data_IF_550806206794
#
_entry.id   IF_550806206794
#
_cell.length_a   1.000
_cell.length_b   1.000
_cell.length_c   1.000
_cell.angle_alpha   90.00
_cell.angle_beta   90.00
_cell.angle_gamma   90.00
#
_symmetry.space_group_name_H-M   'P 1'
#
loop_
_entity.id
_entity.type
_entity.pdbx_description
1 polymer ?
#
# COMPACT_ATOMS: atom_id res chain seq x y z
N UNK A 1 -65.56 8.52 -43.92
CA UNK A 1 -66.20 9.06 -43.21
C UNK A 1 -65.64 9.25 -41.65
N UNK A 2 -64.85 10.34 -41.23
CA UNK A 2 -64.30 10.87 -40.63
C UNK A 2 -65.41 11.65 -39.84
N UNK A 3 -65.66 11.31 -38.32
CA UNK A 3 -66.21 12.34 -37.23
C UNK A 3 -65.27 13.54 -36.68
N UNK A 4 -65.91 14.66 -37.04
CA UNK A 4 -65.25 16.12 -36.54
C UNK A 4 -64.93 16.43 -35.08
N UNK A 5 -64.18 17.68 -34.91
CA UNK A 5 -63.88 17.65 -33.66
C UNK A 5 -65.01 17.89 -32.62
N UNK A 6 -65.42 17.99 -31.50
CA UNK A 6 -66.42 18.23 -30.50
C UNK A 6 -65.48 18.58 -29.22
N UNK A 7 -65.81 20.09 -29.14
CA UNK A 7 -65.40 21.16 -27.93
C UNK A 7 -65.28 20.45 -26.88
N UNK A 8 -64.11 20.78 -26.09
CA UNK A 8 -63.34 20.99 -24.80
C UNK A 8 -63.72 22.51 -24.63
N UNK A 9 -64.65 23.22 -24.11
CA UNK A 9 -64.57 24.14 -23.22
C UNK A 9 -65.11 23.74 -21.93
N UNK A 10 -63.82 24.74 -21.22
CA UNK A 10 -64.50 25.35 -20.05
C UNK A 10 -63.45 24.54 -18.85
N UNK A 11 -62.35 24.98 -18.36
CA UNK A 11 -61.73 24.99 -16.92
C UNK A 11 -60.72 26.30 -16.91
N UNK A 12 -61.01 27.82 -17.34
CA UNK A 12 -59.78 28.80 -17.07
C UNK A 12 -59.43 28.40 -15.53
N UNK A 13 -58.19 28.17 -15.52
CA UNK A 13 -57.56 28.57 -14.05
C UNK A 13 -57.47 29.78 -13.86
N UNK A 14 -58.35 30.69 -12.84
CA UNK A 14 -58.38 32.03 -12.53
C UNK A 14 -56.92 32.30 -11.56
N UNK A 15 -55.77 32.52 -12.79
CA UNK A 15 -54.60 33.23 -13.16
C UNK A 15 -54.89 34.49 -12.41
N UNK A 16 -54.66 34.82 -11.17
CA UNK A 16 -54.58 36.55 -10.60
C UNK A 16 -53.30 36.88 -11.32
N UNK A 17 -53.51 37.99 -12.33
CA UNK A 17 -52.43 38.89 -12.80
C UNK A 17 -51.89 39.87 -12.44
N UNK A 18 -50.45 39.47 -11.66
CA UNK A 18 -49.13 40.19 -11.49
C UNK A 18 -48.76 41.48 -12.43
N UNK A 19 -49.19 42.64 -11.27
CA UNK A 19 -49.03 43.70 -11.81
C UNK A 19 -47.37 43.64 -12.71
N UNK A 20 -47.56 44.20 -13.53
CA UNK A 20 -46.63 44.32 -14.98
C UNK A 20 -46.51 45.21 -15.08
N UNK A 21 -44.62 45.53 -15.65
CA UNK A 21 -43.79 46.62 -15.63
C UNK A 21 -43.36 46.08 -17.36
N UNK A 22 -44.01 47.05 -17.80
CA UNK A 22 -43.46 46.88 -19.53
C UNK A 22 -41.80 47.42 -19.32
N UNK A 23 -41.14 46.52 -20.14
CA UNK A 23 -39.70 46.55 -20.28
C UNK A 23 -39.99 46.92 -21.89
N UNK A 24 -39.44 47.81 -22.67
CA UNK A 24 -39.19 47.79 -24.23
C UNK A 24 -37.84 47.44 -24.50
N UNK A 25 -37.75 46.41 -24.86
CA UNK A 25 -36.40 45.76 -25.25
C UNK A 25 -36.21 45.94 -26.95
N UNK A 26 -35.63 46.97 -27.70
CA UNK A 26 -35.64 47.24 -28.91
C UNK A 26 -34.38 46.56 -29.05
N UNK A 27 -34.47 45.48 -30.08
CA UNK A 27 -33.49 44.59 -30.46
C UNK A 27 -32.86 45.00 -31.68
N UNK A 28 -32.30 46.15 -32.52
CA UNK A 28 -31.70 45.82 -33.69
C UNK A 28 -31.20 44.99 -34.17
N UNK A 29 -31.82 43.73 -34.55
CA UNK A 29 -31.39 42.95 -35.57
C UNK A 29 -32.44 43.24 -37.08
N UNK A 30 -31.77 43.95 -38.17
CA UNK A 30 -32.13 43.85 -39.64
C UNK A 30 -32.44 42.76 -39.77
N UNK A 31 -33.65 42.08 -39.70
CA UNK A 31 -34.39 41.25 -40.72
C UNK A 31 -35.78 41.79 -40.77
N UNK A 32 -36.10 41.29 -42.60
CA UNK A 32 -37.32 41.74 -43.15
C UNK A 32 -38.69 41.36 -42.75
N UNK A 33 -39.27 41.18 -41.57
CA UNK A 33 -40.27 41.37 -41.36
C UNK A 33 -40.67 41.86 -39.80
N UNK A 34 -41.42 42.76 -39.91
CA UNK A 34 -42.10 44.40 -39.13
C UNK A 34 -42.78 43.22 -37.82
N UNK A 35 -41.79 43.95 -36.98
CA UNK A 35 -42.55 44.56 -35.26
C UNK A 35 -43.04 43.39 -34.38
N UNK A 36 -42.36 42.05 -33.96
CA UNK A 36 -42.83 41.64 -32.78
C UNK A 36 -42.02 41.69 -31.71
N UNK A 37 -42.78 42.18 -30.90
CA UNK A 37 -42.24 43.35 -29.69
C UNK A 37 -42.37 41.71 -28.56
N UNK A 38 -41.66 41.37 -28.23
CA UNK A 38 -41.68 39.83 -27.32
C UNK A 38 -42.13 41.01 -26.12
N UNK A 39 -42.60 41.28 -25.45
CA UNK A 39 -43.34 41.35 -24.20
C UNK A 39 -42.37 39.94 -23.02
N UNK A 40 -41.17 40.73 -22.82
CA UNK A 40 -40.92 40.02 -21.19
C UNK A 40 -41.70 40.55 -20.16
N UNK A 41 -42.48 39.89 -19.52
CA UNK A 41 -43.07 39.87 -18.66
C UNK A 41 -42.17 39.90 -16.86
N UNK A 42 -41.48 40.83 -16.28
CA UNK A 42 -40.38 40.38 -15.51
C UNK A 42 -41.40 40.51 -14.10
N UNK A 43 -41.83 39.63 -13.23
CA UNK A 43 -42.16 40.15 -11.90
C UNK A 43 -41.53 41.22 -11.00
N UNK A 44 -41.99 42.02 -10.54
CA UNK A 44 -40.92 43.47 -10.19
C UNK A 44 -40.64 42.75 -8.21
N UNK A 45 -40.76 41.39 -8.47
CA UNK A 45 -39.97 41.34 -6.73
C UNK A 45 -39.01 40.22 -6.39
N UNK A 46 -38.47 39.62 -8.24
CA UNK A 46 -37.37 38.13 -7.59
C UNK A 46 -35.86 39.11 -7.45
N UNK A 47 -35.37 38.70 -6.44
CA UNK A 47 -33.96 38.81 -5.70
C UNK A 47 -33.21 38.30 -6.89
N UNK A 48 -33.37 37.50 -7.47
CA UNK A 48 -32.83 36.41 -8.50
C UNK A 48 -33.33 37.10 -9.79
N UNK A 49 -32.44 37.39 -10.71
CA UNK A 49 -32.78 37.95 -11.85
C UNK A 49 -32.94 36.77 -12.60
N UNK A 50 -32.37 35.25 -12.19
CA UNK A 50 -32.66 34.14 -13.05
C UNK A 50 -33.62 32.44 -12.29
N UNK A 51 -34.04 33.22 -11.49
CA UNK A 51 -35.48 32.04 -11.31
C UNK A 51 -36.62 33.35 -10.85
N UNK A 52 -37.74 32.28 -11.69
CA UNK A 52 -39.14 33.72 -11.72
C UNK A 52 -39.76 33.04 -10.53
N UNK A 53 -39.70 31.62 -10.67
CA UNK A 53 -40.64 30.71 -8.97
C UNK A 53 -39.84 29.68 -8.94
N UNK A 54 -39.81 30.11 -7.54
CA UNK A 54 -39.11 28.72 -6.66
C UNK A 54 -39.79 27.57 -7.03
N UNK A 55 -39.34 26.71 -7.21
CA UNK A 55 -40.45 25.11 -7.65
C UNK A 55 -40.74 24.49 -5.68
N UNK A 56 -41.61 23.60 -5.85
CA UNK A 56 -41.64 23.25 -4.32
C UNK A 56 -40.37 22.21 -4.16
N UNK A 57 -40.23 21.36 -2.89
CA UNK A 57 -39.32 20.90 -2.86
C UNK A 57 -39.67 19.67 -3.31
N UNK A 58 -38.64 18.70 -4.08
CA UNK A 58 -38.94 17.24 -4.56
C UNK A 58 -39.04 16.14 -3.69
N UNK A 59 -39.41 15.46 -4.44
CA UNK A 59 -40.01 14.11 -3.63
C UNK A 59 -39.22 13.56 -2.98
N UNK A 60 -39.70 13.11 -1.80
CA UNK A 60 -38.61 12.36 -0.24
C UNK A 60 -37.54 11.46 -0.72
N UNK A 61 -37.76 10.61 -1.84
CA UNK A 61 -36.51 9.70 -2.83
C UNK A 61 -35.57 10.48 -2.83
N UNK A 62 -35.86 11.76 -3.37
CA UNK A 62 -34.66 12.81 -4.17
C UNK A 62 -33.95 13.31 -2.83
N UNK A 63 -35.06 13.49 -1.45
CA UNK A 63 -34.14 14.40 -0.51
C UNK A 63 -33.22 13.00 0.26
N UNK A 64 -33.37 11.88 -0.06
CA UNK A 64 -32.79 10.65 1.02
C UNK A 64 -31.61 10.52 -0.05
N UNK A 65 -31.81 10.57 -1.02
CA UNK A 65 -30.58 10.38 -2.40
C UNK A 65 -29.70 11.70 -2.10
N UNK A 66 -29.73 12.24 -1.46
CA UNK A 66 -28.67 13.68 -1.75
C UNK A 66 -28.37 13.46 0.02
N UNK A 67 -29.15 12.95 1.09
CA UNK A 67 -28.38 12.62 2.38
C UNK A 67 -27.59 11.56 1.97
N UNK A 68 -27.97 10.49 1.55
CA UNK A 68 -27.05 9.48 1.38
C UNK A 68 -25.14 9.98 0.75
N UNK A 69 -25.61 10.82 -0.68
CA UNK A 69 -24.76 11.45 -1.13
C UNK A 69 -23.54 12.33 -0.17
N UNK A 70 -24.70 12.81 0.49
CA UNK A 70 -23.79 13.49 1.48
C UNK A 70 -22.84 13.06 2.94
N UNK A 71 -23.55 11.79 3.23
CA UNK A 71 -22.52 10.80 4.24
C UNK A 71 -21.51 10.17 3.52
N UNK A 72 -21.82 9.58 1.78
CA UNK A 72 -20.83 9.43 1.04
C UNK A 72 -19.65 10.27 1.25
N UNK A 73 -20.09 11.33 1.17
CA UNK A 73 -18.51 13.12 0.79
C UNK A 73 -17.91 13.02 2.34
N UNK A 74 -18.85 12.69 3.51
CA UNK A 74 -18.23 12.81 4.78
C UNK A 74 -17.14 11.44 5.55
N UNK A 75 -17.37 10.74 4.05
CA UNK A 75 -16.09 9.14 4.53
C UNK A 75 -14.87 9.57 5.05
N UNK A 76 -14.12 9.13 5.60
CA UNK A 76 -12.78 9.48 6.59
C UNK A 76 -11.59 8.65 5.03
N UNK A 77 -10.66 9.57 5.16
CA UNK A 77 -9.30 8.57 4.15
C UNK A 77 -8.67 7.60 4.74
N UNK A 78 -9.54 6.48 4.36
CA UNK A 78 -9.10 5.38 4.78
C UNK A 78 -9.14 4.30 3.84
N UNK A 79 -8.45 2.94 3.32
CA UNK A 79 -8.93 1.94 2.31
C UNK A 79 -10.41 1.43 2.39
N UNK A 80 -10.76 1.45 3.77
CA UNK A 80 -12.15 1.03 4.80
C UNK A 80 -13.51 2.10 4.23
N UNK A 81 -12.58 3.50 4.53
CA UNK A 81 -13.84 4.46 4.19
C UNK A 81 -13.58 4.71 3.11
N UNK A 82 -12.85 4.77 1.80
CA UNK A 82 -13.58 4.67 0.46
C UNK A 82 -14.68 3.38 0.41
N UNK A 83 -14.33 2.06 0.54
CA UNK A 83 -15.33 1.65 0.32
C UNK A 83 -16.69 1.76 1.26
N UNK A 84 -16.97 2.37 2.18
CA UNK A 84 -18.26 2.42 3.15
C UNK A 84 -18.60 3.95 1.80
N UNK A 85 -17.55 5.23 1.36
CA UNK A 85 -17.91 5.95 0.52
C UNK A 85 -18.83 5.30 -1.23
N UNK A 86 -18.45 4.71 -1.29
CA UNK A 86 -19.11 3.99 -2.34
C UNK A 86 -19.97 2.98 -2.31
N UNK A 87 -20.35 2.12 -0.98
CA UNK A 87 -21.16 2.08 -0.62
C UNK A 87 -22.75 2.91 -0.42
N UNK A 88 -22.76 3.85 0.46
CA UNK A 88 -23.05 4.92 -0.35
C UNK A 88 -23.83 5.86 -1.23
N UNK A 89 -22.66 5.95 -1.82
CA UNK A 89 -22.99 6.33 -3.25
C UNK A 89 -23.73 5.50 -4.14
N UNK A 90 -23.16 4.11 -4.14
CA UNK A 90 -24.59 3.09 -4.38
C UNK A 90 -25.81 3.29 -4.40
N UNK A 91 -25.97 3.47 -2.86
CA UNK A 91 -27.46 3.50 -2.31
C UNK A 91 -28.14 4.79 -2.62
N UNK A 92 -27.25 5.86 -3.01
CA UNK A 92 -27.69 7.16 -3.33
C UNK A 92 -28.25 7.38 -4.55
N UNK A 93 -27.63 6.86 -5.65
CA UNK A 93 -27.60 6.42 -6.86
C UNK A 93 -28.46 5.80 -7.44
N UNK A 94 -28.99 4.64 -6.99
CA UNK A 94 -29.72 3.90 -6.85
C UNK A 94 -31.69 4.79 -6.46
N UNK A 95 -31.50 4.88 -5.24
CA UNK A 95 -32.63 6.29 -5.09
C UNK A 95 -32.68 7.47 -6.12
N UNK A 96 -31.83 7.91 -6.39
CA UNK A 96 -31.94 8.91 -7.28
C UNK A 96 -32.34 8.24 -8.98
N UNK A 97 -31.90 6.91 -9.34
CA UNK A 97 -32.40 6.58 -10.17
C UNK A 97 -33.77 6.04 -10.24
N UNK A 98 -34.33 5.27 -9.30
CA UNK A 98 -35.68 4.91 -9.21
C UNK A 98 -36.50 6.46 -8.86
N UNK A 99 -36.66 7.78 -8.44
CA UNK A 99 -36.49 8.75 -8.61
C UNK A 99 -37.01 9.42 -9.84
N UNK A 100 -35.72 9.39 -10.40
CA UNK A 100 -35.76 9.58 -12.36
C UNK A 100 -36.39 8.88 -12.82
N UNK A 101 -36.96 7.91 -12.88
CA UNK A 101 -37.74 6.99 -13.58
C UNK A 101 -39.38 6.93 -12.88
N UNK A 102 -39.30 7.17 -12.06
CA UNK A 102 -40.87 6.68 -11.36
C UNK A 102 -41.50 8.58 -11.28
N UNK A 103 -41.10 9.39 -10.63
CA UNK A 103 -41.60 10.64 -10.49
C UNK A 103 -40.93 11.68 -11.73
N UNK A 104 -40.16 11.48 -12.18
CA UNK A 104 -39.67 12.84 -13.58
C UNK A 104 -40.09 12.12 -14.91
N UNK A 105 -39.96 10.83 -14.81
CA UNK A 105 -40.06 9.96 -16.58
C UNK A 105 -38.87 10.12 -16.98
N UNK A 106 -37.93 10.69 -16.98
CA UNK A 106 -36.50 11.16 -17.58
C UNK A 106 -35.64 9.92 -17.94
N UNK A 107 -35.68 9.22 -18.97
CA UNK A 107 -34.87 8.20 -19.23
C UNK A 107 -33.44 8.68 -19.14
N UNK A 108 -33.03 9.88 -19.79
CA UNK A 108 -31.63 10.00 -19.84
C UNK A 108 -30.66 10.27 -18.46
N UNK A 109 -31.88 10.82 -17.66
CA UNK A 109 -31.41 11.13 -16.05
C UNK A 109 -30.99 9.46 -15.40
N UNK A 110 -31.99 8.70 -15.33
CA UNK A 110 -31.85 7.47 -15.04
C UNK A 110 -30.89 6.35 -16.00
N UNK A 111 -30.70 6.36 -16.83
CA UNK A 111 -29.52 6.25 -17.97
C UNK A 111 -28.11 6.48 -17.51
N UNK A 112 -27.67 7.51 -17.10
CA UNK A 112 -26.57 8.56 -16.41
C UNK A 112 -26.37 7.89 -14.76
N UNK A 113 -27.17 7.58 -14.14
CA UNK A 113 -27.09 7.57 -12.91
C UNK A 113 -26.82 6.27 -12.75
N UNK A 114 -27.68 5.18 -13.11
CA UNK A 114 -27.70 3.53 -13.07
C UNK A 114 -26.22 3.36 -14.01
N UNK A 115 -25.61 3.99 -14.99
CA UNK A 115 -24.45 3.78 -15.20
C UNK A 115 -23.31 4.13 -14.04
N UNK A 116 -23.32 5.10 -13.23
CA UNK A 116 -22.47 5.56 -12.37
C UNK A 116 -22.47 5.02 -10.95
N UNK A 117 -23.52 4.38 -10.96
CA UNK A 117 -24.54 2.98 -10.10
C UNK A 117 -23.06 1.69 -10.36
N UNK A 118 -23.63 1.42 -12.05
CA UNK A 118 -22.49 0.00 -12.10
C UNK A 118 -20.96 0.51 -11.84
N UNK A 119 -20.30 1.63 -11.93
CA UNK A 119 -19.06 1.98 -11.84
C UNK A 119 -18.99 2.36 -10.76
N UNK A 120 -19.60 2.37 -9.77
CA UNK A 120 -19.49 2.46 -8.07
C UNK A 120 -19.28 0.66 -7.75
N UNK A 121 -20.08 0.20 -8.07
CA UNK A 121 -20.62 -1.48 -7.60
C UNK A 121 -19.32 -1.88 -8.36
N UNK A 122 -18.57 -1.82 -9.48
CA UNK A 122 -17.31 -2.46 -9.82
C UNK A 122 -15.95 -2.08 -9.20
N UNK A 123 -15.92 -0.69 -8.61
CA UNK A 123 -14.93 -0.32 -7.72
C UNK A 123 -15.20 -0.90 -6.04
N UNK A 124 -16.29 -1.20 -5.86
CA UNK A 124 -16.61 -1.72 -4.48
C UNK A 124 -16.19 -3.18 -4.81
N UNK A 125 -16.54 -4.21 -6.05
CA UNK A 125 -15.65 -5.54 -6.20
C UNK A 125 -14.21 -5.28 -6.31
N UNK A 126 -13.81 -3.83 -6.36
CA UNK A 126 -12.57 -4.25 -6.77
C UNK A 126 -11.47 -3.72 -5.69
N UNK A 127 -12.11 -3.21 -4.61
CA UNK A 127 -11.78 -2.91 -3.43
C UNK A 127 -12.51 -4.05 -2.97
N UNK A 128 -12.94 -4.85 -2.39
CA UNK A 128 -13.17 -6.11 -1.61
C UNK A 128 -12.07 -7.42 -1.78
N UNK A 129 -11.55 -6.81 -3.28
CA UNK A 129 -10.79 -8.29 -3.92
C UNK A 129 -9.31 -8.05 -3.44
N UNK A 130 -9.13 -6.08 -3.49
CA UNK A 130 -8.26 -6.19 -2.45
C UNK A 130 -7.93 -6.09 -0.79
N UNK A 131 -8.92 -6.32 -0.29
CA UNK A 131 -9.20 -6.35 0.92
C UNK A 131 -9.38 -8.04 1.65
N UNK A 132 -9.36 -8.75 0.39
CA UNK A 132 -9.44 -10.03 0.86
C UNK A 132 -8.16 -10.13 1.61
N UNK A 133 -8.42 -11.43 2.86
CA UNK A 133 -7.24 -11.54 4.07
C UNK A 133 -6.38 -12.64 2.85
N UNK A 134 -5.26 -12.04 3.16
CA UNK A 134 -3.97 -12.92 2.50
C UNK A 134 -3.37 -14.32 3.80
N UNK A 135 -3.89 -15.44 3.27
CA UNK A 135 -3.16 -16.53 4.50
C UNK A 135 -2.34 -17.16 3.62
N UNK A 136 -1.54 -17.53 4.50
CA UNK A 136 -0.11 -17.92 4.45
C UNK A 136 -0.13 -19.57 5.27
N UNK A 137 1.22 -20.33 4.57
CA UNK A 137 1.06 -21.87 5.03
C UNK A 137 1.36 -21.48 6.83
N UNK A 138 1.33 -22.34 7.32
CA UNK A 138 1.47 -22.36 8.83
C UNK A 138 2.86 -21.91 9.55
N UNK A 139 4.11 -22.27 8.47
CA UNK A 139 5.47 -21.70 8.49
C UNK A 139 5.51 -20.50 8.24
N UNK A 140 4.94 -20.77 6.90
CA UNK A 140 5.58 -18.93 6.21
C UNK A 140 4.64 -17.84 7.19
N UNK A 141 3.43 -18.25 7.86
CA UNK A 141 2.65 -17.34 8.80
C UNK A 141 4.17 -17.31 10.40
N UNK A 142 4.20 -18.16 10.52
CA UNK A 142 4.85 -18.50 11.71
C UNK A 142 6.51 -16.79 11.75
N UNK A 143 7.25 -17.04 10.39
CA UNK A 143 7.46 -16.20 9.89
C UNK A 143 7.23 -14.90 9.56
N UNK A 144 6.10 -14.78 8.63
CA UNK A 144 5.96 -13.63 8.54
C UNK A 144 5.48 -12.42 10.08
N UNK A 145 4.82 -13.37 10.99
CA UNK A 145 4.81 -12.21 12.43
C UNK A 145 6.21 -12.56 13.33
N UNK A 146 7.00 -13.64 13.45
CA UNK A 146 8.54 -13.64 13.71
C UNK A 146 9.49 -11.81 13.47
N UNK A 147 9.81 -12.26 11.89
CA UNK A 147 10.76 -11.41 11.06
C UNK A 147 10.23 -9.96 10.71
N UNK A 148 8.48 -10.28 9.75
CA UNK A 148 8.23 -9.17 9.23
C UNK A 148 6.94 -8.23 9.84
N UNK A 149 6.67 -9.11 10.86
CA UNK A 149 5.43 -7.90 11.16
C UNK A 149 5.98 -6.76 12.00
N UNK A 150 6.80 -7.23 12.70
CA UNK A 150 7.11 -6.46 13.87
C UNK A 150 7.80 -4.99 12.90
N UNK A 151 8.46 -4.65 11.47
CA UNK A 151 8.50 -3.95 11.01
C UNK A 151 6.98 -3.29 9.62
N UNK A 152 5.88 -3.48 10.21
CA UNK A 152 5.25 -3.39 9.87
C UNK A 152 4.61 -3.85 8.29
N UNK A 153 5.78 -4.54 7.92
CA UNK A 153 5.07 -5.01 6.14
C UNK A 153 4.18 -5.70 6.16
N UNK A 154 3.64 -5.38 4.89
CA UNK A 154 2.19 -5.92 4.65
C UNK A 154 2.00 -6.82 4.11
N UNK A 155 0.90 -8.03 4.53
CA UNK A 155 0.46 -9.41 4.42
C UNK A 155 0.90 -9.74 2.81
N UNK A 156 0.31 -8.42 1.98
CA UNK A 156 0.68 -8.47 0.15
C UNK A 156 2.02 -8.22 -0.45
N UNK A 157 2.98 -7.27 0.52
CA UNK A 157 4.19 -7.20 0.55
C UNK A 157 5.20 -8.99 0.45
N UNK A 158 4.77 -9.00 1.56
CA UNK A 158 5.41 -10.73 2.15
C UNK A 158 5.00 -11.08 0.90
N UNK A 159 3.65 -11.47 0.37
CA UNK A 159 2.92 -12.37 -0.20
C UNK A 159 3.91 -12.27 -1.42
N UNK A 160 4.04 -11.04 -1.88
CA UNK A 160 4.76 -11.23 -3.02
C UNK A 160 6.36 -11.62 -2.70
N UNK A 161 7.09 -11.34 -1.94
CA UNK A 161 8.38 -11.99 -1.76
C UNK A 161 8.81 -13.09 -1.58
N UNK A 162 7.65 -14.00 -1.13
CA UNK A 162 7.71 -15.26 -1.03
C UNK A 162 6.70 -16.12 -2.39
N UNK A 163 6.43 -15.45 -3.01
CA UNK A 163 5.56 -15.96 -4.33
C UNK A 163 6.72 -16.33 -5.34
N UNK A 164 6.28 -17.67 -5.90
CA UNK A 164 6.95 -18.44 -6.89
C UNK A 164 8.20 -17.89 -7.94
N UNK A 165 7.61 -16.29 -8.16
CA UNK A 165 8.28 -15.47 -9.09
C UNK A 165 9.90 -15.81 -8.38
N UNK A 166 9.84 -15.07 -6.76
CA UNK A 166 11.06 -14.39 -6.16
C UNK A 166 11.84 -15.30 -5.53
N UNK A 167 10.98 -16.53 -5.34
CA UNK A 167 11.50 -17.66 -4.27
C UNK A 167 10.81 -19.22 -4.22
N UNK A 168 11.62 -19.89 -3.68
CA UNK A 168 11.58 -21.38 -3.99
C UNK A 168 11.41 -21.66 -2.60
N UNK A 169 10.75 -22.72 -2.22
CA UNK A 169 10.68 -23.59 -0.96
C UNK A 169 10.84 -25.22 -1.34
N UNK A 170 11.60 -25.79 -0.73
CA UNK A 170 12.45 -26.96 -1.20
C UNK A 170 12.98 -27.51 0.49
N UNK A 171 12.94 -28.96 0.77
CA UNK A 171 13.07 -29.58 1.84
C UNK A 171 14.31 -30.33 1.76
N UNK A 172 14.57 -30.53 2.89
CA UNK A 172 16.09 -31.38 3.34
C UNK A 172 16.02 -32.56 4.50
N UNK A 173 16.26 -33.70 3.91
CA UNK A 173 16.21 -34.71 4.66
C UNK A 173 17.71 -34.73 5.90
N UNK A 174 17.64 -35.52 6.99
CA UNK A 174 18.18 -35.46 7.29
C UNK A 174 19.72 -36.34 7.10
N UNK A 175 20.36 -35.23 7.73
CA UNK A 175 22.17 -35.39 7.28
C UNK A 175 22.34 -34.84 5.89
N UNK A 176 21.44 -34.17 4.79
CA UNK A 176 21.37 -34.00 3.59
C UNK A 176 21.93 -32.57 3.89
N UNK A 177 23.18 -31.63 3.42
CA UNK A 177 23.68 -30.86 3.17
C UNK A 177 23.24 -29.57 2.59
N UNK A 178 22.48 -28.53 2.85
CA UNK A 178 22.40 -27.25 2.20
C UNK A 178 23.73 -26.77 1.45
N UNK A 179 24.58 -26.97 1.90
CA UNK A 179 25.83 -26.17 1.44
C UNK A 179 27.03 -26.83 1.52
N UNK A 180 28.12 -27.15 0.92
CA UNK A 180 29.31 -27.56 1.51
C UNK A 180 30.65 -26.78 1.01
N UNK A 181 31.39 -26.31 2.02
CA UNK A 181 32.50 -25.53 2.22
C UNK A 181 33.39 -25.94 1.23
N UNK A 182 33.53 -25.26 0.27
CA UNK A 182 34.76 -24.80 -0.81
C UNK A 182 33.92 -25.36 -1.75
N UNK A 183 32.95 -26.10 -1.86
CA UNK A 183 32.16 -26.69 -2.95
C UNK A 183 30.64 -25.90 -3.59
N UNK A 184 29.62 -25.59 -2.85
CA UNK A 184 28.62 -25.18 -3.02
C UNK A 184 28.62 -23.42 -3.47
N UNK A 185 28.89 -22.85 -4.62
CA UNK A 185 28.50 -21.37 -4.51
C UNK A 185 27.61 -20.53 -3.93
N UNK A 186 27.35 -18.92 -2.96
CA UNK A 186 27.02 -17.96 -2.86
C UNK A 186 26.16 -17.76 -3.79
N UNK A 187 25.00 -17.94 -3.98
CA UNK A 187 24.11 -17.30 -5.13
C UNK A 187 22.52 -17.16 -4.50
N UNK A 188 22.61 -17.72 -3.65
CA UNK A 188 21.35 -17.53 -3.18
C UNK A 188 21.20 -17.17 -1.40
N UNK A 189 19.96 -16.91 -0.99
CA UNK A 189 19.73 -16.20 0.30
C UNK A 189 18.73 -17.41 1.01
N UNK A 190 19.07 -18.12 1.61
CA UNK A 190 18.21 -19.48 2.63
C UNK A 190 17.67 -18.72 3.94
N UNK A 191 16.02 -19.08 4.13
CA UNK A 191 15.48 -19.15 5.21
C UNK A 191 15.03 -20.41 6.05
N UNK A 192 15.04 -20.89 7.29
CA UNK A 192 14.87 -21.78 7.84
C UNK A 192 13.40 -21.93 7.93
N UNK A 193 12.70 -22.35 7.67
CA UNK A 193 11.32 -22.09 7.90
C UNK A 193 10.41 -23.37 8.98
N UNK A 194 11.28 -24.68 8.80
CA UNK A 194 11.22 -26.00 10.07
C UNK A 194 12.42 -26.83 9.92
N UNK A 195 12.76 -27.21 11.46
CA UNK A 195 13.50 -28.40 11.72
C UNK A 195 15.20 -27.70 12.26
N UNK A 196 15.81 -28.01 11.87
CA UNK A 196 17.12 -27.58 12.45
C UNK A 196 18.44 -27.83 11.41
N UNK A 197 19.08 -27.28 11.36
CA UNK A 197 20.73 -27.26 10.62
C UNK A 197 21.95 -27.06 11.55
N UNK A 198 22.70 -27.58 11.69
CA UNK A 198 23.88 -27.17 12.06
C UNK A 198 24.84 -26.70 11.02
N UNK A 199 25.59 -25.69 11.05
CA UNK A 199 26.76 -25.48 10.79
C UNK A 199 28.33 -25.98 11.14
N UNK A 200 29.08 -26.18 9.98
CA UNK A 200 30.14 -26.76 10.78
C UNK A 200 31.20 -26.33 9.66
N UNK A 201 32.32 -26.10 10.42
CA UNK A 201 33.83 -25.89 9.38
C UNK A 201 34.55 -26.65 9.93
N UNK A 202 35.57 -27.20 8.75
CA UNK A 202 36.39 -27.91 9.06
C UNK A 202 36.17 -29.15 9.41
N UNK A 203 34.85 -29.89 9.50
CA UNK A 203 34.36 -30.83 10.37
C UNK A 203 34.03 -30.72 11.63
N UNK A 204 34.32 -29.16 12.35
CA UNK A 204 33.97 -28.54 13.43
C UNK A 204 32.88 -28.13 13.78
N UNK A 205 31.89 -28.24 14.81
CA UNK A 205 30.51 -27.88 15.15
C UNK A 205 30.46 -26.29 15.33
N UNK A 206 30.12 -25.29 14.78
CA UNK A 206 30.13 -24.17 14.66
C UNK A 206 28.78 -23.38 15.76
N UNK A 207 27.52 -23.45 14.66
CA UNK A 207 26.60 -23.76 16.15
C UNK A 207 25.58 -23.92 15.41
N UNK A 208 24.11 -23.99 15.84
CA UNK A 208 22.71 -24.42 15.32
C UNK A 208 22.08 -23.35 14.38
N UNK A 209 21.49 -23.58 13.29
CA UNK A 209 20.38 -22.59 12.89
C UNK A 209 19.19 -23.35 13.31
N UNK A 210 18.16 -22.48 13.48
CA UNK A 210 16.68 -22.52 13.96
C UNK A 210 15.33 -22.14 13.41
N UNK A 211 14.18 -22.30 13.32
CA UNK A 211 13.31 -21.78 12.45
C UNK A 211 13.81 -20.39 12.55
N UNK A 212 13.02 -19.53 11.56
CA UNK A 212 13.21 -18.13 11.24
C UNK A 212 14.71 -17.28 11.39
N UNK A 213 15.55 -18.46 11.47
CA UNK A 213 16.56 -17.68 10.61
C UNK A 213 17.56 -18.08 9.59
N UNK A 214 18.07 -17.25 9.06
CA UNK A 214 18.54 -17.68 7.65
C UNK A 214 19.79 -18.21 7.95
N UNK A 215 19.57 -19.36 6.83
CA UNK A 215 20.85 -20.50 6.67
C UNK A 215 22.23 -19.95 6.46
N UNK A 216 22.43 -18.39 5.59
CA UNK A 216 23.69 -18.71 5.10
C UNK A 216 23.61 -17.07 5.21
N UNK A 217 23.27 -16.26 5.75
CA UNK A 217 23.25 -14.39 5.90
C UNK A 217 24.41 -14.16 5.66
N UNK A 218 25.71 -15.11 6.50
CA UNK A 218 27.20 -14.06 6.53
C UNK A 218 27.72 -14.44 4.84
N UNK A 219 27.68 -15.79 4.25
CA UNK A 219 28.20 -15.92 3.19
C UNK A 219 27.68 -15.12 2.15
N UNK A 220 25.85 -15.05 2.36
CA UNK A 220 25.39 -13.80 1.31
C UNK A 220 26.25 -12.40 1.08
N UNK A 221 26.00 -12.31 2.34
CA UNK A 221 26.32 -10.77 2.32
C UNK A 221 28.00 -10.40 2.70
N UNK A 222 29.07 -11.47 2.38
CA UNK A 222 30.52 -11.22 2.36
C UNK A 222 30.38 -11.35 0.81
N UNK A 223 29.84 -12.38 0.05
CA UNK A 223 30.32 -12.57 -1.58
C UNK A 223 29.10 -11.21 -2.30
N UNK A 224 28.82 -9.98 -1.69
CA UNK A 224 28.09 -9.09 -2.53
C UNK A 224 28.92 -8.58 -3.66
N UNK A 225 30.33 -8.79 -3.82
CA UNK A 225 30.78 -8.24 -4.87
C UNK A 225 31.68 -9.13 -5.74
N UNK A 226 31.70 -10.34 -5.45
CA UNK A 226 32.23 -11.98 -5.82
C UNK A 226 31.44 -12.59 -6.22
N UNK A 227 31.16 -12.61 -7.66
CA UNK A 227 30.24 -13.47 -8.13
C UNK A 227 30.57 -14.87 -8.60
N UNK A 228 31.71 -15.23 -8.16
CA UNK A 228 32.60 -16.88 -7.72
C UNK A 228 32.58 -17.40 -6.17
N UNK A 229 32.38 -16.88 -5.33
CA UNK A 229 32.34 -16.99 -4.09
C UNK A 229 31.77 -18.04 -3.74
N UNK A 230 32.64 -19.06 -3.03
CA UNK A 230 32.16 -20.65 -2.50
C UNK A 230 32.22 -20.36 -0.89
N UNK A 231 30.72 -21.07 -0.33
CA UNK A 231 30.71 -21.63 0.93
C UNK A 231 31.87 -21.69 1.44
N UNK A 232 32.22 -21.06 2.52
CA UNK A 232 32.97 -21.40 3.91
C UNK A 232 33.00 -22.31 4.90
N UNK A 233 31.66 -22.48 4.70
CA UNK A 233 31.16 -23.40 5.85
C UNK A 233 30.59 -24.63 5.29
N UNK A 234 30.11 -25.60 5.87
CA UNK A 234 29.08 -26.61 5.38
C UNK A 234 27.99 -26.42 5.92
N UNK A 235 26.68 -26.13 6.24
CA UNK A 235 24.93 -26.39 6.51
C UNK A 235 24.75 -27.72 6.57
N UNK A 236 24.34 -28.41 7.51
CA UNK A 236 23.70 -29.86 7.03
C UNK A 236 22.16 -30.09 8.01
N UNK A 237 21.49 -30.22 7.51
CA UNK A 237 20.24 -30.49 8.07
C UNK A 237 20.49 -31.39 8.96
N UNK A 238 19.67 -31.71 10.85
CA UNK A 238 19.88 -32.54 12.09
C UNK A 238 18.73 -33.21 11.43
N UNK A 239 17.40 -32.59 10.71
CA UNK A 239 16.64 -33.17 10.63
C UNK A 239 15.80 -33.10 10.18
N UNK A 240 14.45 -33.67 9.66
CA UNK A 240 14.05 -33.34 8.44
C UNK A 240 13.62 -32.00 8.46
N UNK A 241 14.23 -30.96 7.05
CA UNK A 241 14.07 -29.43 7.14
C UNK A 241 13.29 -29.08 6.29
N UNK A 242 12.20 -28.27 5.83
CA UNK A 242 12.11 -26.94 5.10
C UNK A 242 12.37 -25.65 5.09
N UNK A 243 12.49 -25.15 4.08
CA UNK A 243 13.51 -24.08 3.86
C UNK A 243 12.92 -23.09 2.91
N UNK A 244 13.14 -21.89 2.81
CA UNK A 244 12.79 -21.04 1.88
C UNK A 244 14.00 -20.15 1.13
N UNK A 245 14.24 -20.17 -0.26
CA UNK A 245 15.47 -19.44 -0.96
C UNK A 245 14.85 -18.76 -1.69
N UNK A 246 15.95 -17.35 -2.11
CA UNK A 246 15.63 -16.45 -2.63
C UNK A 246 17.12 -16.31 -4.18
N UNK A 247 16.96 -16.20 -5.19
CA UNK A 247 18.48 -16.30 -6.08
C UNK A 247 18.91 -14.70 -5.57
N UNK A 248 20.00 -14.56 -5.87
CA UNK A 248 21.02 -13.13 -5.58
C UNK A 248 19.77 -12.01 -6.74
N UNK A 249 20.00 -13.00 -8.41
CA UNK A 249 19.59 -11.45 -9.13
C UNK A 249 17.89 -11.40 -8.84
N UNK A 250 17.17 -12.24 -8.50
CA UNK A 250 16.04 -11.99 -8.34
C UNK A 250 16.12 -11.26 -7.23
N UNK A 251 16.16 -11.64 -6.10
CA UNK A 251 16.25 -10.44 -4.86
C UNK A 251 16.68 -9.33 -5.29
N UNK A 252 17.79 -9.00 -5.99
CA UNK A 252 18.11 -7.71 -6.28
C UNK A 252 17.27 -6.85 -6.93
N UNK A 253 16.69 -7.73 -7.91
CA UNK A 253 15.42 -7.04 -8.94
C UNK A 253 14.56 -6.84 -7.83
N UNK A 254 14.00 -7.52 -6.93
CA UNK A 254 12.77 -7.00 -6.21
C UNK A 254 13.16 -5.88 -5.02
N UNK A 255 14.62 -5.93 -5.00
CA UNK A 255 15.21 -4.62 -3.94
C UNK A 255 14.87 -3.76 -4.67
N UNK A 256 15.41 -3.39 -6.05
CA UNK A 256 14.91 -2.24 -7.33
C UNK A 256 13.20 -1.85 -7.02
N UNK A 257 12.42 -2.81 -6.94
CA UNK A 257 11.33 -2.49 -7.40
C UNK A 257 10.04 -2.37 -5.51
N UNK A 258 10.82 -2.68 -4.57
CA UNK A 258 10.07 -2.58 -3.24
C UNK A 258 11.36 -2.21 -2.32
N UNK A 259 11.72 -0.56 -2.47
CA UNK A 259 12.95 -0.32 -1.51
C UNK A 259 12.68 -0.58 -0.01
N UNK A 260 11.53 -0.13 0.63
CA UNK A 260 11.03 -1.12 1.56
C UNK A 260 11.29 -2.24 2.11
N UNK A 261 10.72 -2.97 1.62
CA UNK A 261 11.03 -4.57 1.56
C UNK A 261 13.05 -4.69 1.47
N UNK A 262 13.28 -3.86 0.55
CA UNK A 262 15.20 -4.25 0.51
C UNK A 262 15.65 -3.57 1.80
N UNK A 263 15.00 -2.40 2.46
CA UNK A 263 15.44 -1.89 4.07
C UNK A 263 15.44 -3.16 5.10
N UNK A 264 13.99 -3.63 4.90
CA UNK A 264 13.56 -4.27 5.80
C UNK A 264 14.43 -5.96 5.60
N UNK A 265 14.79 -6.31 5.09
CA UNK A 265 15.50 -7.85 4.73
C UNK A 265 16.84 -7.53 4.94
N UNK A 266 17.43 -6.48 4.60
CA UNK A 266 19.22 -6.09 4.73
C UNK A 266 19.52 -5.69 6.54
N UNK A 267 18.14 -5.26 7.03
CA UNK A 267 18.24 -4.76 8.71
C UNK A 267 17.88 -6.52 9.38
N UNK A 268 17.07 -7.61 8.61
CA UNK A 268 17.07 -8.60 8.96
C UNK A 268 18.56 -9.55 9.16
N UNK A 269 18.72 -8.95 7.74
CA UNK A 269 19.94 -10.08 7.35
C UNK A 269 21.42 -9.82 8.70
N UNK A 270 21.59 -8.02 8.75
CA UNK A 270 22.62 -7.71 9.61
C UNK A 270 22.25 -8.57 11.04
N UNK A 271 21.19 -8.09 11.54
CA UNK A 271 20.50 -8.89 12.88
C UNK A 271 20.83 -10.08 12.93
N UNK A 272 20.80 -11.10 11.94
CA UNK A 272 20.97 -12.36 12.10
C UNK A 272 22.16 -12.59 11.65
N UNK A 273 23.01 -12.36 11.28
CA UNK A 273 24.82 -12.24 11.32
C UNK A 273 25.26 -11.60 12.59
N UNK A 274 24.98 -10.92 13.30
CA UNK A 274 25.44 -10.13 14.43
C UNK A 274 24.75 -11.29 15.42
N UNK A 275 24.11 -11.60 15.25
CA UNK A 275 23.35 -12.66 16.38
C UNK A 275 23.82 -13.94 16.88
N UNK A 276 24.60 -14.72 15.07
CA UNK A 276 25.38 -15.70 15.26
C UNK A 276 26.77 -15.50 15.48
N UNK A 277 27.09 -14.10 15.30
CA UNK A 277 28.53 -13.64 15.67
C UNK A 277 28.54 -13.45 16.90
N UNK A 278 27.81 -13.46 17.92
CA UNK A 278 27.62 -12.80 19.33
C UNK A 278 27.43 -14.67 19.60
N UNK A 279 26.58 -15.42 18.95
CA UNK A 279 26.97 -17.05 20.15
C UNK A 279 27.96 -17.74 19.73
N UNK A 280 29.12 -17.31 18.42
CA UNK A 280 30.26 -17.96 17.65
C UNK A 280 31.07 -17.18 19.05
N UNK A 281 31.24 -15.78 19.52
CA UNK A 281 32.17 -15.44 20.18
C UNK A 281 31.88 -15.81 22.16
N UNK A 282 31.13 -15.99 22.18
CA UNK A 282 30.44 -16.64 23.60
C UNK A 282 30.92 -18.12 23.71
N UNK A 283 30.78 -18.81 22.72
CA UNK A 283 31.25 -20.17 22.49
C UNK A 283 33.06 -20.26 22.55
N UNK A 284 33.88 -19.51 21.83
CA UNK A 284 34.78 -19.25 22.04
C UNK A 284 35.60 -19.00 23.20
N UNK A 285 34.73 -17.86 24.03
CA UNK A 285 35.15 -17.42 25.56
C UNK A 285 35.19 -18.16 26.39
N UNK A 286 33.75 -19.11 26.35
CA UNK A 286 33.89 -20.27 27.08
C UNK A 286 34.60 -21.20 27.09
N UNK A 287 35.27 -21.54 26.14
CA UNK A 287 36.20 -22.63 25.58
C UNK A 287 37.85 -21.94 25.76
N UNK A 288 38.45 -20.82 25.81
CA UNK A 288 39.14 -21.07 25.95
C UNK A 288 39.39 -19.74 26.57
N UNK A 289 38.66 -19.40 27.45
CA UNK A 289 38.92 -18.36 28.96
C UNK A 289 39.38 -17.58 28.90
N UNK A 290 39.38 -16.82 27.47
CA UNK A 290 39.38 -15.38 27.23
C UNK A 290 38.75 -14.61 26.22
N UNK A 291 38.20 -13.29 27.28
CA UNK A 291 37.50 -12.41 26.74
C UNK A 291 37.53 -11.82 25.62
N UNK A 292 37.87 -12.43 24.00
CA UNK A 292 37.25 -11.21 23.64
C UNK A 292 36.25 -9.74 23.83
N UNK A 293 36.38 -9.57 24.53
CA UNK A 293 35.92 -7.69 24.75
C UNK A 293 35.45 -7.24 23.68
N UNK A 294 34.54 -7.68 22.87
CA UNK A 294 33.74 -7.09 21.57
C UNK A 294 32.95 -5.31 21.77
N UNK A 295 33.32 -4.74 23.38
CA UNK A 295 32.83 -3.53 23.74
C UNK A 295 34.10 -2.56 23.38
N UNK A 296 32.93 -1.63 22.89
CA UNK A 296 33.57 -0.63 22.50
C UNK A 296 34.83 -0.08 23.70
N UNK A 297 35.94 0.19 23.75
CA UNK A 297 36.56 0.62 25.14
C UNK A 297 35.84 1.84 25.77
N UNK A 298 35.08 1.85 26.99
CA UNK A 298 34.38 2.75 27.38
C UNK A 298 35.51 4.13 27.63
N UNK A 299 34.81 5.62 27.06
CA UNK A 299 35.77 6.78 26.79
C UNK A 299 36.07 6.97 28.89
N UNK A 300 35.10 6.25 30.05
CA UNK A 300 35.52 6.80 30.89
C UNK A 300 36.78 5.96 31.88
N UNK A 301 37.37 4.76 30.51
CA UNK A 301 38.81 3.75 32.10
C UNK A 301 40.16 4.74 31.11
N UNK A 302 39.89 5.82 30.29
CA UNK A 302 40.98 6.80 29.74
C UNK A 302 40.92 7.92 30.87
N UNK A 303 40.41 7.89 31.56
CA UNK A 303 40.76 9.56 32.46
C UNK A 303 41.10 8.84 33.75
N UNK A 304 41.83 7.48 34.58
CA UNK A 304 41.93 7.36 35.89
C UNK A 304 43.40 6.84 35.87
N UNK A 305 44.16 6.12 34.10
CA UNK A 305 45.83 6.03 34.45
C UNK A 305 45.89 7.62 33.73
N UNK A 306 47.02 8.35 34.52
CA UNK A 306 47.80 9.62 34.09
C UNK A 306 49.38 9.02 33.57
N UNK A 307 48.94 8.81 32.33
CA UNK A 307 50.49 8.29 31.72
C UNK A 307 50.49 9.18 29.88
N UNK A 308 51.40 9.89 30.14
CA UNK A 308 51.77 10.67 29.09
C UNK A 308 51.12 10.55 27.55
N UNK A 309 50.26 10.59 26.83
CA UNK A 309 49.40 10.31 25.43
C UNK A 309 50.37 11.54 24.83
N UNK A 310 51.20 10.15 23.99
CA UNK A 310 51.96 10.80 22.58
C UNK A 310 50.34 10.14 21.35
N UNK A 311 50.13 11.35 21.12
CA UNK A 311 49.11 11.41 20.04
C UNK A 311 49.46 10.15 18.57
N UNK A 312 48.28 9.24 18.50
CA UNK A 312 48.81 8.62 17.18
C UNK A 312 48.32 9.70 16.10
N UNK A 313 49.04 9.73 15.18
CA UNK A 313 48.41 10.11 13.49
C UNK A 313 47.51 10.27 12.92
N UNK A 314 46.93 11.35 12.96
CA UNK A 314 45.24 11.79 12.06
C UNK A 314 45.85 10.91 10.88
N UNK A 315 45.47 9.98 10.50
CA UNK A 315 44.93 9.01 9.10
C UNK A 315 43.75 9.69 8.91
N UNK A 316 43.53 10.66 7.69
CA UNK A 316 42.23 11.50 7.19
C UNK A 316 41.91 10.75 6.39
N UNK A 317 41.03 9.59 6.47
CA UNK A 317 40.02 9.03 6.15
C UNK A 317 39.17 9.86 5.06
N UNK A 318 39.20 9.95 3.62
CA UNK A 318 38.43 10.76 3.02
C UNK A 318 37.55 10.03 2.42
N UNK A 319 36.61 9.29 2.97
CA UNK A 319 35.22 8.50 2.81
C UNK A 319 34.38 8.17 3.45
N UNK A 320 33.56 9.18 4.18
CA UNK A 320 32.71 9.23 5.33
C UNK A 320 31.27 9.83 4.52
N UNK A 321 30.69 8.41 3.83
CA UNK A 321 29.84 9.98 3.51
C UNK A 321 28.31 9.82 4.96
N UNK A 322 28.08 10.83 4.63
CA UNK A 322 27.23 11.59 5.78
C UNK A 322 25.69 10.85 6.05
N UNK A 323 25.64 9.53 6.50
CA UNK A 323 24.56 9.25 6.13
C UNK A 323 23.44 10.23 6.96
N UNK A 324 23.29 11.66 7.52
CA UNK A 324 21.96 12.60 7.66
C UNK A 324 21.80 12.97 6.62
N UNK A 325 22.37 13.25 5.04
CA UNK A 325 22.30 13.70 4.44
C UNK A 325 20.86 12.72 3.35
N UNK A 326 21.10 11.40 3.83
CA UNK A 326 20.44 10.50 3.28
C UNK A 326 19.20 10.39 3.41
N UNK A 327 18.71 10.45 5.04
CA UNK A 327 17.34 10.86 5.76
C UNK A 327 16.94 11.92 5.19
N UNK A 328 17.39 13.14 5.35
CA UNK A 328 16.58 14.70 5.01
C UNK A 328 15.99 14.50 3.41
N UNK A 329 16.94 14.00 2.50
CA UNK A 329 16.43 13.80 0.99
C UNK A 329 15.08 12.77 1.06
N UNK A 330 15.13 11.47 1.79
CA UNK A 330 13.93 10.59 1.65
C UNK A 330 12.81 11.38 2.12
N UNK A 331 12.77 12.21 2.85
CA UNK A 331 11.07 12.82 3.70
C UNK A 331 11.16 14.31 3.10
N UNK A 332 11.66 14.89 2.30
CA UNK A 332 11.31 15.60 1.33
C UNK A 332 10.08 15.40 -0.01
N UNK A 333 10.24 14.08 -0.56
CA UNK A 333 9.54 13.59 -1.58
C UNK A 333 8.30 12.70 -1.61
N UNK A 334 8.02 12.82 -0.38
CA UNK A 334 6.56 12.70 0.40
C UNK A 334 5.35 13.76 0.72
N UNK A 335 5.35 14.94 0.17
CA UNK A 335 4.78 16.22 0.56
C UNK A 335 3.47 16.32 -0.90
#
# INVERSE_FOLDING_TARGET
MAPGPEAYSGLEPNIKKPNVLHVHLITNLSWPDEDKFINYTIPPETLWPWCDYWKEPQHLMFQLANCCFSIAYASPCSKKGVLFMHCWLILGLMLFSTWAWNVICAPDVFTWNFAFMLLNMAHVFHILYQLRPVKFDAELEEVYHTLFSPFKVSRLQFKRMVSSEFAQIMSLHAGEAYAMQNLTRTDRLGLLLSGKCNVLSDNQFLHPILPCEFLDSPEFESSRNTVDDKFKVSIVATSSCRYLYWQRSSLEYLFVKEPYLATVLTTLIARDITTKLYAMNNKIVTAKGSHLDIRLPSITSSLTSGGEYKSPVRIRNKNSVDIRHFWEMSMSENY
#
